data_IF_625410380154
#
_entry.id   IF_625410380154
#
_cell.length_a   1.000
_cell.length_b   1.000
_cell.length_c   1.000
_cell.angle_alpha   90.00
_cell.angle_beta   90.00
_cell.angle_gamma   90.00
#
_symmetry.space_group_name_H-M   'P 1'
#
loop_
_entity.id
_entity.type
_entity.pdbx_description
1 polymer ?
#
# COMPACT_ATOMS: atom_id res chain seq x y z
N UNK A 1 0.72 5.69 0.88
CA UNK A 1 0.62 4.92 1.85
C UNK A 1 2.05 5.10 2.23
N UNK A 2 2.20 4.81 3.59
CA UNK A 2 3.70 5.13 4.20
C UNK A 2 4.48 3.80 5.28
N UNK A 3 5.24 4.08 4.75
CA UNK A 3 6.26 2.92 5.45
C UNK A 3 6.69 3.67 6.92
N UNK A 4 6.69 3.18 7.89
CA UNK A 4 6.92 3.17 9.59
C UNK A 4 7.74 2.31 10.16
N UNK A 5 8.48 2.93 10.99
CA UNK A 5 9.50 1.86 11.84
C UNK A 5 9.07 2.11 13.27
N UNK A 6 9.07 0.99 13.90
CA UNK A 6 9.36 1.17 15.28
C UNK A 6 9.81 0.00 15.92
N UNK A 7 11.32 0.16 16.84
CA UNK A 7 12.52 -0.99 16.80
C UNK A 7 12.59 -1.83 15.73
N UNK A 8 12.34 -3.29 16.10
CA UNK A 8 13.16 -3.83 15.06
C UNK A 8 12.01 -4.45 13.83
N UNK A 9 11.14 -3.85 13.60
CA UNK A 9 9.67 -3.60 13.20
C UNK A 9 9.22 -2.78 12.06
N UNK A 10 8.86 -3.25 10.92
CA UNK A 10 8.36 -1.84 9.90
C UNK A 10 6.91 -2.21 9.80
N UNK A 11 6.51 -1.28 9.13
CA UNK A 11 4.81 -1.40 8.78
C UNK A 11 5.07 -0.38 7.64
N UNK A 12 3.80 -0.81 6.80
CA UNK A 12 3.08 -0.33 5.38
C UNK A 12 1.79 0.35 6.30
N UNK A 13 1.39 0.96 6.30
CA UNK A 13 0.07 1.87 6.60
C UNK A 13 -0.48 1.86 5.04
N UNK A 14 -1.41 1.27 4.85
CA UNK A 14 -1.82 0.78 3.11
C UNK A 14 -3.31 2.01 3.15
N UNK A 15 -3.92 3.09 4.20
CA UNK A 15 -4.63 3.82 4.67
C UNK A 15 -3.95 5.07 5.29
N UNK A 16 -5.00 5.54 5.41
CA UNK A 16 -4.54 7.31 6.49
C UNK A 16 -5.07 6.90 7.82
N UNK A 17 -4.34 6.59 8.55
CA UNK A 17 -4.83 5.88 10.29
C UNK A 17 -3.52 7.02 11.17
N UNK A 18 -4.26 7.58 12.90
CA UNK A 18 -3.34 7.94 13.54
C UNK A 18 -2.04 6.26 13.83
N UNK A 19 -1.23 7.02 13.63
CA UNK A 19 0.22 5.88 13.93
C UNK A 19 0.99 6.77 15.13
N UNK A 20 1.51 5.47 15.95
CA UNK A 20 2.64 6.77 16.50
C UNK A 20 4.28 5.86 15.91
N UNK A 21 4.21 4.98 15.19
CA UNK A 21 5.32 4.75 14.87
C UNK A 21 6.60 5.47 13.75
N UNK A 22 7.51 5.75 13.51
CA UNK A 22 8.16 6.62 13.17
C UNK A 22 8.37 6.38 11.58
N UNK A 23 7.27 7.27 10.81
CA UNK A 23 6.93 7.18 9.23
C UNK A 23 8.61 7.35 8.59
N UNK A 24 9.10 6.60 8.27
CA UNK A 24 10.65 6.56 7.16
C UNK A 24 10.33 7.20 5.88
N UNK A 25 9.25 6.77 4.41
CA UNK A 25 8.81 6.72 3.74
C UNK A 25 7.78 6.60 3.25
N UNK A 26 7.54 6.56 1.61
CA UNK A 26 6.25 6.33 1.24
C UNK A 26 6.49 5.35 0.03
N UNK A 27 5.07 4.18 -0.35
CA UNK A 27 5.14 3.35 -1.35
C UNK A 27 4.08 3.46 -3.01
N UNK A 28 3.98 3.42 -3.31
CA UNK A 28 3.17 3.58 -4.57
C UNK A 28 2.10 2.10 -4.38
N UNK A 29 2.98 1.41 -3.87
CA UNK A 29 2.48 -0.25 -4.20
C UNK A 29 0.91 -0.17 -2.97
N UNK A 30 -0.22 -1.17 -3.80
CA UNK A 30 -1.42 -1.43 -3.27
C UNK A 30 -0.91 -2.47 -2.56
N UNK A 31 -1.48 -2.83 -1.44
CA UNK A 31 -0.92 -3.88 -0.40
C UNK A 31 -2.98 -4.77 0.00
N UNK A 32 -3.62 -3.59 0.06
CA UNK A 32 -4.55 -4.35 0.00
C UNK A 32 -5.84 -3.77 -1.00
N UNK A 33 -6.46 -4.33 -1.61
CA UNK A 33 -7.72 -4.60 -2.61
C UNK A 33 -8.90 -5.07 -2.41
N UNK A 34 -9.88 -5.06 -1.60
CA UNK A 34 -10.89 -6.16 -1.74
C UNK A 34 -11.70 -6.14 -2.95
N UNK A 35 -11.42 -5.91 -4.80
CA UNK A 35 -11.99 -6.65 -5.73
C UNK A 35 -10.74 -7.28 -6.09
N UNK A 36 -9.46 -7.54 -5.17
CA UNK A 36 -8.40 -8.69 -5.68
C UNK A 36 -9.01 -10.10 -5.06
N UNK A 37 -8.63 -10.93 -5.36
CA UNK A 37 -8.68 -12.34 -5.06
C UNK A 37 -6.97 -12.99 -5.02
N UNK A 38 -5.94 -13.16 -4.16
CA UNK A 38 -6.76 -12.70 -2.68
C UNK A 38 -6.54 -11.06 -2.68
N UNK A 39 -7.85 -10.63 -1.27
CA UNK A 39 -7.43 -9.40 -1.79
C UNK A 39 -5.76 -8.60 -0.59
N UNK A 40 -5.37 -9.40 0.15
CA UNK A 40 -4.29 -9.11 0.42
C UNK A 40 -2.86 -9.56 -0.70
N UNK A 41 -1.84 -8.46 -0.67
CA UNK A 41 -0.66 -8.75 -1.75
C UNK A 41 -0.10 -9.36 -0.58
N UNK A 42 0.31 -9.43 0.11
CA UNK A 42 1.23 -9.97 1.22
C UNK A 42 0.92 -11.13 2.11
N UNK A 43 1.29 -12.78 2.23
CA UNK A 43 0.96 -13.35 2.90
C UNK A 43 2.04 -13.87 4.38
N UNK A 44 1.52 -14.22 5.18
CA UNK A 44 2.66 -14.78 6.26
C UNK A 44 3.64 -15.75 5.63
N UNK A 45 4.73 -15.29 5.85
CA UNK A 45 5.75 -15.23 5.38
C UNK A 45 6.52 -15.19 4.10
N UNK A 46 6.00 -13.91 4.09
CA UNK A 46 6.58 -13.47 2.23
C UNK A 46 7.50 -12.51 2.99
N UNK A 47 8.48 -11.91 2.10
CA UNK A 47 9.97 -11.61 2.64
C UNK A 47 9.81 -10.42 1.44
N UNK A 48 10.08 -9.08 2.16
CA UNK A 48 10.21 -7.57 1.78
C UNK A 48 11.31 -6.61 1.64
N UNK A 49 11.51 -6.16 0.46
CA UNK A 49 12.85 -5.48 0.25
C UNK A 49 12.16 -4.28 -0.45
N UNK A 50 12.98 -3.10 0.04
CA UNK A 50 12.19 -1.95 -0.23
C UNK A 50 13.90 -1.29 -1.04
N UNK A 51 13.10 -1.28 -2.46
CA UNK A 51 14.32 -0.23 -3.12
C UNK A 51 14.01 1.06 -3.23
N UNK A 52 14.72 1.89 -3.31
CA UNK A 52 14.33 3.38 -3.29
C UNK A 52 14.10 3.98 -5.05
N UNK A 53 13.31 4.73 -5.57
CA UNK A 53 12.85 5.45 -6.46
C UNK A 53 12.84 6.65 -6.10
N UNK A 54 13.06 7.41 -7.61
CA UNK A 54 12.26 9.16 -8.22
C UNK A 54 11.16 9.13 -7.57
N UNK A 55 11.12 10.39 -7.23
CA UNK A 55 9.72 11.11 -6.86
C UNK A 55 8.81 10.74 -8.42
N UNK A 56 9.50 11.09 -9.45
CA UNK A 56 8.83 10.91 -11.02
C UNK A 56 8.24 9.31 -10.80
N UNK A 57 8.66 8.90 -11.04
CA UNK A 57 8.54 7.19 -10.63
C UNK A 57 7.32 6.73 -10.01
N UNK A 58 7.61 7.27 -8.44
CA UNK A 58 6.91 7.35 -7.27
C UNK A 58 5.08 7.68 -8.15
N UNK A 59 5.14 8.71 -8.59
CA UNK A 59 4.08 9.96 -8.92
C UNK A 59 2.85 8.42 -10.32
N UNK A 60 4.06 8.32 -10.79
CA UNK A 60 3.84 7.29 -12.33
C UNK A 60 3.21 5.90 -11.90
N UNK A 61 3.84 5.55 -10.58
CA UNK A 61 3.29 4.20 -10.10
C UNK A 61 1.79 4.53 -9.38
N UNK A 62 1.84 5.84 -8.68
CA UNK A 62 0.87 6.04 -7.99
C UNK A 62 -0.67 5.97 -8.87
N UNK A 63 -0.33 6.86 -10.09
CA UNK A 63 -1.67 6.87 -10.82
C UNK A 63 -2.31 5.74 -11.70
N UNK A 64 -0.82 4.74 -12.13
CA UNK A 64 -1.06 3.84 -12.71
C UNK A 64 -2.12 2.75 -12.01
N UNK A 65 -2.34 2.67 -10.12
CA UNK A 65 -2.49 1.68 -9.20
C UNK A 65 -3.70 2.52 -9.06
N UNK A 66 -4.07 4.05 -9.09
CA UNK A 66 -5.01 4.57 -8.79
C UNK A 66 -6.04 4.44 -10.07
N UNK A 67 -6.08 3.88 -11.49
CA UNK A 67 -6.70 4.34 -12.36
C UNK A 67 -7.16 2.29 -12.30
N UNK A 68 -6.90 1.65 -11.14
CA UNK A 68 -7.02 0.53 -11.14
C UNK A 68 -8.50 -0.09 -10.06
N UNK A 69 -8.78 0.86 -9.02
CA UNK A 69 -9.54 0.71 -8.25
C UNK A 69 -10.83 1.75 -8.92
N UNK A 70 -11.22 2.95 -9.60
CA UNK A 70 -11.60 3.34 -10.41
C UNK A 70 -13.12 3.14 -11.10
N UNK A 71 -13.30 2.00 -10.98
CA UNK A 71 -14.63 1.23 -11.77
C UNK A 71 -15.39 0.49 -11.13
N UNK A 72 -15.27 -0.56 -10.44
CA UNK A 72 -16.26 -1.11 -9.74
C UNK A 72 -16.83 -0.68 -8.10
N UNK A 73 -16.87 0.23 -7.97
CA UNK A 73 -17.64 0.76 -7.05
C UNK A 73 -19.19 0.91 -6.87
N UNK A 74 -19.73 0.34 -7.76
CA UNK A 74 -21.30 -0.09 -7.66
C UNK A 74 -22.23 -1.03 -7.37
N UNK A 75 -21.86 -1.56 -6.04
CA UNK A 75 -22.56 -3.14 -5.80
C UNK A 75 -22.58 -3.91 -5.17
N UNK A 76 -22.67 -3.32 -3.89
CA UNK A 76 -23.74 -4.11 -2.53
C UNK A 76 -24.81 -4.58 -3.05
N UNK A 77 -24.37 -6.05 -2.51
CA UNK A 77 -26.26 -6.70 -2.26
C UNK A 77 -26.20 -7.25 -0.70
N UNK A 78 -26.71 -6.44 0.42
CA UNK A 78 -27.30 -6.97 1.62
C UNK A 78 -26.50 -7.90 2.42
#
# INVERSE_FOLDING_TARGET
>A
RSVAIAERMTAIYPNECPGGWYAIGRTPMTFFDPLNNPPALLAPGDQVRFKPIKRDEFDHLADKNEHLVGHDAMGLPT
#
